data_IF_184072989119
#
_entry.id   IF_184072989119
#
_cell.length_a   1.000
_cell.length_b   1.000
_cell.length_c   1.000
_cell.angle_alpha   90.00
_cell.angle_beta   90.00
_cell.angle_gamma   90.00
#
_symmetry.space_group_name_H-M   'P 1'
#
loop_
_entity.id
_entity.type
_entity.pdbx_description
1 polymer ?
#
# COMPACT_ATOMS: atom_id res chain seq x y z
N UNK A 1 2.33 53.36 52.12
CA UNK A 1 1.55 52.74 51.32
C UNK A 1 1.94 51.74 50.57
N UNK A 2 2.23 50.24 50.98
CA UNK A 2 2.72 49.52 50.63
C UNK A 2 1.64 48.37 49.19
N UNK A 3 1.49 48.29 48.21
CA UNK A 3 0.74 47.94 47.53
C UNK A 3 1.36 46.59 47.10
N UNK A 4 0.43 45.61 47.84
CA UNK A 4 0.17 44.19 47.41
C UNK A 4 -0.21 43.95 45.95
N UNK A 5 0.71 43.21 45.30
CA UNK A 5 0.85 42.50 43.89
C UNK A 5 0.19 41.16 44.34
N UNK A 6 -0.78 40.61 43.88
CA UNK A 6 -1.75 39.45 43.89
C UNK A 6 -0.92 38.55 43.02
N UNK A 7 -0.38 37.49 42.24
CA UNK A 7 -0.33 37.16 41.27
C UNK A 7 -1.15 35.74 41.42
N UNK A 8 -2.25 36.19 40.86
CA UNK A 8 -3.29 34.91 40.32
C UNK A 8 -2.33 34.04 39.25
N UNK A 9 -2.00 32.68 40.05
CA UNK A 9 -1.52 31.20 39.19
C UNK A 9 -3.02 30.85 38.46
N UNK A 10 -2.94 31.12 37.23
CA UNK A 10 -4.09 30.43 36.25
C UNK A 10 -3.38 29.04 35.99
N UNK A 11 -3.79 28.09 36.73
CA UNK A 11 -3.68 26.43 36.51
C UNK A 11 -4.16 26.25 34.94
N UNK A 12 -3.91 26.25 34.05
CA UNK A 12 -4.24 25.50 32.67
C UNK A 12 -4.61 23.90 32.79
N UNK A 13 -5.28 23.86 33.08
CA UNK A 13 -6.48 22.25 32.93
C UNK A 13 -5.86 22.33 31.65
N UNK A 14 -5.01 21.24 31.34
CA UNK A 14 -4.40 20.41 30.28
C UNK A 14 -5.59 19.51 30.26
N UNK A 15 -6.44 19.07 28.60
CA UNK A 15 -7.94 18.45 28.82
C UNK A 15 -7.27 16.99 28.66
N UNK A 16 -7.16 16.44 29.46
CA UNK A 16 -7.07 14.66 29.12
C UNK A 16 -7.17 14.39 27.99
N UNK A 17 -6.53 13.47 27.19
CA UNK A 17 -7.36 13.09 25.94
C UNK A 17 -8.16 11.67 26.01
N UNK A 18 -8.89 11.79 25.97
CA UNK A 18 -9.81 10.82 26.27
C UNK A 18 -9.49 9.78 25.14
N UNK A 19 -8.94 8.73 25.99
CA UNK A 19 -9.05 7.60 24.55
C UNK A 19 -10.49 7.27 23.84
N UNK A 20 -9.86 7.26 22.75
CA UNK A 20 -10.99 7.46 21.86
C UNK A 20 -12.09 6.30 22.11
N UNK A 21 -13.12 6.13 22.56
CA UNK A 21 -14.00 4.68 22.83
C UNK A 21 -14.02 3.64 21.80
N UNK A 22 -13.28 2.59 21.99
CA UNK A 22 -13.38 1.66 20.78
C UNK A 22 -14.74 1.44 20.49
N UNK A 23 -14.69 1.92 19.01
CA UNK A 23 -15.87 1.61 18.33
C UNK A 23 -16.92 0.37 18.29
N UNK A 24 -18.30 0.18 18.84
CA UNK A 24 -18.69 -0.47 18.48
C UNK A 24 -19.08 -1.45 16.78
N UNK A 25 -18.14 -0.61 16.22
CA UNK A 25 -18.27 -1.28 14.81
C UNK A 25 -17.50 -2.82 14.63
N UNK A 26 -17.71 -3.24 13.55
CA UNK A 26 -17.06 -4.68 13.38
C UNK A 26 -15.62 -4.49 13.13
N UNK A 27 -14.76 -5.67 13.52
CA UNK A 27 -13.06 -5.68 13.46
C UNK A 27 -13.30 -7.01 12.45
N UNK A 28 -12.37 -6.89 11.59
CA UNK A 28 -11.86 -7.88 10.45
C UNK A 28 -11.26 -8.80 11.33
N UNK A 29 -11.72 -10.48 10.87
CA UNK A 29 -10.89 -11.54 11.83
C UNK A 29 -9.32 -12.11 10.89
N UNK A 30 -8.65 -12.58 11.93
CA UNK A 30 -7.46 -12.77 11.77
C UNK A 30 -6.88 -14.33 12.27
N UNK A 31 -5.77 -14.92 11.94
CA UNK A 31 -5.78 -16.46 12.37
C UNK A 31 -5.85 -15.84 13.78
N UNK A 32 -5.67 -17.07 14.95
CA UNK A 32 -5.81 -17.17 16.31
C UNK A 32 -4.64 -16.59 17.09
N UNK A 33 -4.10 -16.72 16.55
CA UNK A 33 -2.23 -16.52 16.58
C UNK A 33 -1.97 -14.85 17.01
N UNK A 34 -3.18 -13.85 16.30
CA UNK A 34 -2.95 -13.03 15.50
C UNK A 34 -3.67 -11.99 16.19
N UNK A 35 -3.86 -10.49 16.68
CA UNK A 35 -4.74 -9.47 16.87
C UNK A 35 -5.05 -8.55 15.88
N UNK A 36 -6.14 -8.04 15.78
CA UNK A 36 -6.06 -7.16 15.06
C UNK A 36 -7.21 -5.87 16.02
N UNK A 37 -6.40 -4.48 15.39
CA UNK A 37 -7.05 -3.66 16.14
C UNK A 37 -7.39 -2.10 15.16
N UNK A 38 -8.28 -1.33 15.39
CA UNK A 38 -8.25 -0.27 14.62
C UNK A 38 -7.10 0.85 14.76
N UNK A 39 -5.84 1.00 14.06
CA UNK A 39 -5.08 1.87 14.17
C UNK A 39 -4.97 3.70 14.39
N UNK A 40 -6.34 3.92 13.63
CA UNK A 40 -6.80 4.94 13.39
C UNK A 40 -8.07 5.13 12.48
N UNK A 41 -8.47 6.10 12.56
CA UNK A 41 -9.57 6.42 11.31
C UNK A 41 -9.13 7.54 10.26
N UNK A 42 -9.52 6.88 9.15
CA UNK A 42 -9.09 7.98 8.34
C UNK A 42 -9.84 7.91 7.40
N UNK A 43 -10.13 9.08 6.54
CA UNK A 43 -11.42 8.89 5.38
C UNK A 43 -10.56 8.56 3.98
N UNK A 44 -11.06 7.84 3.68
CA UNK A 44 -10.96 7.23 2.33
C UNK A 44 -9.29 6.83 1.95
N UNK A 45 -8.95 6.01 3.20
CA UNK A 45 -7.37 5.77 3.33
C UNK A 45 -7.14 5.05 2.17
N UNK A 46 -6.09 5.44 1.33
CA UNK A 46 -5.08 4.64 0.45
C UNK A 46 -4.32 4.26 0.76
N UNK A 47 -3.04 4.60 -0.07
CA UNK A 47 -1.07 3.87 0.20
C UNK A 47 -0.97 4.00 1.50
N UNK A 48 -0.43 3.30 1.68
CA UNK A 48 0.24 3.43 3.39
C UNK A 48 1.99 3.75 3.23
N UNK A 49 2.42 4.67 3.82
CA UNK A 49 3.75 4.60 3.53
C UNK A 49 4.56 4.71 5.21
N UNK A 50 5.49 3.56 5.34
CA UNK A 50 5.73 4.44 6.41
C UNK A 50 7.31 5.06 6.80
N UNK A 51 6.75 5.83 8.04
CA UNK A 51 7.92 7.00 7.36
C UNK A 51 8.66 7.10 9.15
N UNK A 52 9.17 7.47 9.55
CA UNK A 52 9.89 7.85 10.97
C UNK A 52 9.86 6.94 11.91
N UNK A 53 10.28 6.76 12.93
CA UNK A 53 9.38 5.85 14.21
C UNK A 53 8.09 6.61 14.71
N UNK A 54 7.24 5.25 14.78
CA UNK A 54 5.53 5.50 15.17
C UNK A 54 5.29 6.89 14.10
N UNK A 55 5.45 6.96 12.96
CA UNK A 55 4.56 7.68 12.02
C UNK A 55 4.71 6.75 10.65
N UNK A 56 3.09 6.78 10.36
CA UNK A 56 2.67 6.27 9.30
C UNK A 56 1.70 7.15 8.52
N UNK A 57 2.45 7.72 7.05
CA UNK A 57 1.47 8.28 6.10
C UNK A 57 0.52 7.48 5.40
N UNK A 58 -0.28 7.98 5.10
CA UNK A 58 -1.60 7.55 4.32
C UNK A 58 -2.08 8.81 3.39
N UNK A 59 -1.74 8.09 1.79
CA UNK A 59 -2.94 8.61 0.65
C UNK A 59 -4.21 8.57 0.70
N UNK A 60 -5.02 9.33 -0.17
CA UNK A 60 -6.14 8.99 -0.06
C UNK A 60 -7.14 9.18 -1.12
N UNK A 61 -8.65 8.97 -1.45
CA UNK A 61 -9.52 9.25 -2.44
C UNK A 61 -9.94 10.26 -2.08
N UNK A 62 -9.53 11.12 -1.19
CA UNK A 62 -9.86 12.31 -1.07
C UNK A 62 -9.20 14.06 -1.49
N UNK A 63 -8.54 14.95 -1.42
CA UNK A 63 -7.95 15.55 -1.10
C UNK A 63 -6.81 15.53 -0.23
N UNK A 64 -6.71 15.25 0.31
CA UNK A 64 -5.48 14.92 2.10
C UNK A 64 -4.50 14.15 1.91
N UNK A 65 -3.46 14.16 2.29
CA UNK A 65 -2.40 12.98 2.88
C UNK A 65 -2.61 13.39 4.41
N UNK A 66 -2.58 12.28 5.10
CA UNK A 66 -2.35 11.89 6.66
C UNK A 66 -1.45 11.32 7.15
N UNK A 67 -0.95 11.49 8.30
CA UNK A 67 0.26 11.16 9.18
C UNK A 67 -0.53 10.61 10.70
N UNK A 68 -0.29 9.17 10.62
CA UNK A 68 -0.57 8.70 12.03
C UNK A 68 0.20 8.53 13.03
N UNK A 69 0.35 9.07 13.89
CA UNK A 69 1.40 9.33 14.90
C UNK A 69 0.93 8.51 16.17
N UNK A 70 1.93 7.58 16.54
CA UNK A 70 1.67 6.32 17.51
C UNK A 70 3.31 7.47 18.38
N UNK A 71 2.77 8.34 19.40
CA UNK A 71 4.10 8.60 20.08
C UNK A 71 4.58 8.01 21.39
N UNK A 72 3.72 7.00 21.94
CA UNK A 72 4.09 6.40 22.88
C UNK A 72 4.24 4.45 22.54
N UNK A 73 4.34 4.21 21.34
CA UNK A 73 4.29 2.83 20.75
C UNK A 73 3.56 1.64 21.70
N UNK A 74 2.49 1.96 21.39
CA UNK A 74 1.29 1.30 22.15
C UNK A 74 0.69 0.39 21.05
N UNK A 75 0.90 0.82 19.71
CA UNK A 75 -0.11 0.02 18.92
C UNK A 75 -1.10 0.82 18.46
N UNK A 76 -1.46 2.03 18.91
CA UNK A 76 -2.74 3.08 18.34
C UNK A 76 -1.78 4.68 18.08
N UNK A 77 -2.22 5.22 16.98
CA UNK A 77 -2.22 6.68 16.55
C UNK A 77 -2.91 7.40 17.74
N UNK A 78 -2.19 8.05 18.20
CA UNK A 78 -2.73 9.50 19.37
C UNK A 78 -3.52 10.51 18.77
N UNK A 79 -2.64 10.58 17.77
CA UNK A 79 -3.08 11.57 16.78
C UNK A 79 -3.20 11.28 14.92
N UNK A 80 -4.36 12.01 14.38
CA UNK A 80 -4.40 12.12 12.96
C UNK A 80 -4.21 13.17 12.39
N UNK A 81 -3.17 13.47 11.62
CA UNK A 81 -2.52 15.01 11.04
C UNK A 81 -3.02 15.06 9.74
N UNK A 82 -3.37 16.03 9.27
CA UNK A 82 -3.32 16.54 7.94
C UNK A 82 -1.77 17.05 7.42
N UNK A 83 -1.45 16.68 6.80
CA UNK A 83 -0.13 17.38 6.68
C UNK A 83 -0.10 17.63 4.93
N UNK A 84 -1.01 16.84 4.21
CA UNK A 84 -0.98 17.93 2.97
C UNK A 84 -2.75 18.01 2.26
N UNK A 85 -3.13 19.43 2.08
CA UNK A 85 -4.47 19.71 1.45
C UNK A 85 -4.24 20.23 0.17
N UNK A 86 -5.42 19.93 -0.32
CA UNK A 86 -5.74 20.67 -1.73
C UNK A 86 -5.69 20.10 -3.19
N UNK A 87 -5.53 18.61 -2.69
CA UNK A 87 -4.20 17.87 -3.65
C UNK A 87 -5.72 17.08 -4.66
N UNK A 88 -5.19 16.75 -5.72
CA UNK A 88 -6.20 15.85 -6.85
C UNK A 88 -5.47 14.52 -6.43
N UNK A 89 -7.11 14.03 -5.44
CA UNK A 89 -6.51 12.49 -5.35
C UNK A 89 -5.39 11.60 -4.67
N UNK A 90 -4.40 12.44 -3.83
CA UNK A 90 -3.09 11.69 -3.53
C UNK A 90 -3.40 10.40 -2.80
N UNK A 91 -3.86 9.66 -3.80
CA UNK A 91 -3.50 8.63 -3.51
C UNK A 91 -2.32 7.56 -3.46
N UNK A 92 -1.59 8.08 -4.45
CA UNK A 92 0.09 7.18 -4.09
C UNK A 92 0.78 8.31 -3.11
N UNK A 93 1.78 7.29 -2.53
CA UNK A 93 2.55 7.74 -1.37
C UNK A 93 3.72 6.78 -1.20
N UNK A 94 4.93 7.94 -0.96
CA UNK A 94 5.83 6.93 -0.81
C UNK A 94 7.05 8.14 0.57
N UNK A 95 7.82 7.61 1.37
CA UNK A 95 8.38 7.86 1.95
C UNK A 95 10.35 7.37 2.26
N UNK A 96 10.85 7.90 1.80
CA UNK A 96 12.65 8.25 2.06
C UNK A 96 13.35 9.25 1.92
N UNK A 97 14.15 9.15 2.69
CA UNK A 97 15.34 9.98 3.41
C UNK A 97 15.01 11.19 3.70
N UNK A 98 13.86 10.97 4.76
CA UNK A 98 12.99 12.11 5.93
C UNK A 98 12.42 13.11 4.64
N UNK A 99 11.67 12.66 2.94
CA UNK A 99 11.16 13.29 2.35
C UNK A 99 10.00 12.65 2.34
N UNK A 100 8.69 13.00 1.69
CA UNK A 100 6.81 12.51 1.67
C UNK A 100 7.04 12.87 0.09
N UNK A 101 7.16 11.92 -0.81
CA UNK A 101 6.55 11.97 -2.00
C UNK A 101 5.00 11.41 -2.58
N UNK A 102 4.29 12.64 -2.95
CA UNK A 102 2.79 12.51 -3.05
C UNK A 102 2.70 11.90 -4.77
N UNK A 103 1.68 11.33 -5.19
CA UNK A 103 1.30 10.92 -6.94
C UNK A 103 -0.20 11.39 -6.70
N UNK A 104 -0.57 12.76 -7.26
CA UNK A 104 -1.64 13.07 -8.06
C UNK A 104 -2.39 12.22 -9.03
N UNK A 105 -3.36 12.67 -9.91
CA UNK A 105 -3.55 12.08 -11.12
C UNK A 105 -2.94 12.77 -11.94
N UNK A 106 -2.20 13.96 -12.22
CA UNK A 106 -1.72 14.78 -13.13
C UNK A 106 -0.01 14.76 -12.66
N UNK A 107 0.68 14.55 -11.12
CA UNK A 107 1.41 15.29 -10.90
C UNK A 107 2.51 14.21 -9.78
N UNK A 108 3.32 14.50 -9.82
CA UNK A 108 4.13 13.76 -8.77
C UNK A 108 4.80 14.96 -7.79
N UNK A 109 5.10 15.26 -6.72
CA UNK A 109 5.45 16.11 -6.09
C UNK A 109 6.36 15.36 -4.97
N UNK A 110 7.68 16.16 -4.51
CA UNK A 110 8.37 15.88 -3.60
C UNK A 110 8.22 17.21 -1.69
N UNK A 111 7.98 16.26 -1.11
CA UNK A 111 7.73 17.41 0.16
C UNK A 111 8.75 17.12 1.18
N UNK A 112 9.42 18.19 1.67
CA UNK A 112 10.78 17.81 2.10
C UNK A 112 10.22 18.07 3.87
N UNK A 113 10.93 17.28 4.46
CA UNK A 113 10.42 17.69 6.19
C UNK A 113 10.88 19.15 6.33
N UNK A 114 10.55 19.32 7.44
CA UNK A 114 11.34 20.68 8.02
C UNK A 114 11.09 19.65 9.99
N UNK A 115 12.56 19.92 9.92
CA UNK A 115 12.85 19.24 11.40
C UNK A 115 13.08 18.17 11.53
N UNK A 116 13.39 17.80 13.09
CA UNK A 116 13.28 16.05 13.35
C UNK A 116 11.90 15.53 13.97
N UNK A 117 11.48 16.41 14.34
CA UNK A 117 10.33 16.03 15.09
C UNK A 117 9.18 16.51 14.45
N UNK A 118 8.77 17.21 13.49
CA UNK A 118 7.50 17.35 13.10
C UNK A 118 7.09 17.00 11.54
N UNK A 119 6.30 16.21 11.48
CA UNK A 119 5.69 15.99 9.97
C UNK A 119 5.17 17.29 9.30
N UNK A 120 5.65 18.35 9.55
CA UNK A 120 4.81 19.78 8.84
C UNK A 120 6.00 19.78 7.72
N UNK A 121 5.41 19.48 6.36
CA UNK A 121 6.22 19.68 5.08
C UNK A 121 5.82 21.10 4.51
N UNK A 122 6.88 21.01 3.96
CA UNK A 122 6.93 22.69 3.11
C UNK A 122 6.32 22.65 2.26
N UNK A 123 6.51 24.11 1.16
CA UNK A 123 6.20 23.92 0.10
C UNK A 123 6.69 22.53 -0.97
N UNK A 124 5.92 21.99 -2.01
CA UNK A 124 6.23 20.93 -2.45
C UNK A 124 6.78 21.34 -3.84
N UNK A 125 7.88 20.27 -3.98
CA UNK A 125 8.91 20.54 -5.37
C UNK A 125 7.97 19.21 -5.93
N UNK A 126 7.72 19.79 -7.27
CA UNK A 126 7.13 19.25 -8.61
C UNK A 126 8.52 18.02 -8.81
N UNK A 127 8.09 17.35 -8.81
CA UNK A 127 8.95 16.26 -9.71
C UNK A 127 8.79 15.26 -11.73
N UNK A 128 7.46 15.66 -11.52
CA UNK A 128 6.65 14.97 -12.71
C UNK A 128 5.24 15.94 -12.60
N UNK A 129 4.79 16.63 -13.55
CA UNK A 129 3.51 17.38 -13.59
C UNK A 129 2.98 16.74 -15.34
N UNK A 130 3.04 16.18 -15.86
CA UNK A 130 2.90 15.73 -17.32
C UNK A 130 2.29 14.43 -17.32
N UNK A 131 1.54 13.79 -16.44
CA UNK A 131 0.39 12.26 -16.21
C UNK A 131 -0.93 12.95 -16.54
N UNK A 132 -1.09 11.76 -17.41
CA UNK A 132 -2.34 11.84 -18.07
C UNK A 132 -3.70 11.94 -17.00
N UNK A 133 -4.17 13.10 -17.59
CA UNK A 133 -5.41 13.48 -16.03
C UNK A 133 -6.96 12.72 -16.71
N UNK A 134 -7.13 11.62 -17.46
CA UNK A 134 -8.18 10.37 -17.56
C UNK A 134 -8.23 10.04 -15.88
N UNK A 135 -9.18 9.64 -15.51
CA UNK A 135 -10.02 9.78 -14.63
C UNK A 135 -10.34 8.02 -14.11
N UNK A 136 -10.49 6.94 -15.20
CA UNK A 136 -10.39 5.76 -15.27
C UNK A 136 -8.96 5.39 -14.64
N UNK A 137 -8.96 4.52 -13.93
CA UNK A 137 -7.47 3.98 -13.09
C UNK A 137 -6.43 4.49 -12.47
N UNK A 138 -6.93 6.16 -12.33
CA UNK A 138 -6.03 6.92 -11.94
C UNK A 138 -5.28 7.49 -10.82
N UNK A 139 -5.18 5.83 -10.09
CA UNK A 139 -4.03 5.38 -8.89
C UNK A 139 -3.12 5.73 -9.88
N UNK A 140 -2.28 6.56 -9.04
CA UNK A 140 -0.64 6.13 -9.17
C UNK A 140 0.15 5.91 -8.02
N UNK A 141 0.33 4.64 -7.82
CA UNK A 141 1.43 4.05 -6.48
C UNK A 141 2.35 4.47 -6.52
N UNK A 142 2.92 4.92 -5.92
CA UNK A 142 4.56 5.06 -5.45
C UNK A 142 5.45 3.87 -4.68
N UNK A 143 6.56 3.69 -5.40
CA UNK A 143 7.58 2.91 -4.74
C UNK A 143 9.31 3.17 -4.93
N UNK A 144 10.06 3.04 -4.51
CA UNK A 144 10.75 3.07 -4.35
C UNK A 144 11.81 2.00 -4.88
N UNK A 145 12.63 1.74 -5.82
CA UNK A 145 13.12 0.78 -6.27
C UNK A 145 14.80 0.40 -5.43
N UNK A 146 15.15 -0.55 -5.38
CA UNK A 146 16.77 -0.85 -5.09
C UNK A 146 17.48 -0.15 -5.61
N UNK A 147 17.64 0.13 -6.78
CA UNK A 147 17.98 1.60 -7.18
C UNK A 147 17.97 2.64 -7.09
N UNK A 148 17.48 2.98 -5.98
CA UNK A 148 16.73 4.67 -5.58
C UNK A 148 15.78 5.37 -6.56
N UNK A 149 15.29 4.53 -7.50
CA UNK A 149 14.44 5.25 -8.66
C UNK A 149 13.29 5.47 -8.38
N UNK A 150 12.18 5.73 -8.25
CA UNK A 150 10.94 6.09 -7.90
C UNK A 150 10.23 5.44 -8.95
N UNK A 151 9.50 4.22 -9.06
CA UNK A 151 8.69 3.67 -9.80
C UNK A 151 6.86 3.65 -9.56
N UNK A 152 6.30 4.18 -10.29
CA UNK A 152 4.77 3.92 -10.47
C UNK A 152 3.83 3.72 -11.72
N UNK A 153 2.57 3.70 -11.24
CA UNK A 153 2.31 2.96 -12.74
C UNK A 153 0.84 4.37 -13.32
N UNK A 154 0.88 4.27 -14.45
CA UNK A 154 -0.14 4.72 -15.22
C UNK A 154 -1.20 3.91 -15.97
N UNK A 155 -2.31 3.77 -15.43
CA UNK A 155 -2.95 2.39 -15.63
C UNK A 155 -3.99 2.86 -17.06
N UNK A 156 -5.17 2.05 -17.96
CA UNK A 156 -5.71 2.61 -18.76
C UNK A 156 -6.54 3.29 -18.62
N UNK A 157 -7.13 4.07 -19.70
CA UNK A 157 -8.00 4.71 -19.60
C UNK A 157 -9.39 4.50 -19.81
N UNK A 158 -9.76 3.11 -20.40
CA UNK A 158 -10.86 2.39 -20.01
C UNK A 158 -10.56 1.19 -19.70
N UNK A 159 -11.92 0.40 -20.25
CA UNK A 159 -12.56 -1.23 -19.27
C UNK A 159 -11.43 -1.72 -20.39
N UNK A 160 -11.12 -1.93 -21.62
CA UNK A 160 -10.56 -2.40 -22.93
C UNK A 160 -10.28 -1.71 -23.99
N UNK A 161 -9.21 -1.55 -24.41
CA UNK A 161 -8.25 -0.65 -25.84
C UNK A 161 -7.50 -0.60 -25.83
N UNK A 162 -6.55 0.00 -26.74
CA UNK A 162 -5.20 0.34 -27.10
C UNK A 162 -4.87 1.15 -26.35
N UNK A 163 -3.75 1.30 -25.65
CA UNK A 163 -3.39 2.09 -24.94
C UNK A 163 -2.49 2.95 -25.77
N UNK A 164 -2.47 4.28 -25.71
CA UNK A 164 -1.45 4.87 -26.36
C UNK A 164 -0.47 5.44 -24.92
N UNK A 165 0.72 5.59 -24.69
CA UNK A 165 2.01 5.60 -23.42
C UNK A 165 1.42 6.87 -23.26
N UNK A 166 1.76 7.47 -21.86
CA UNK A 166 2.44 6.01 -20.83
C UNK A 166 0.72 5.45 -20.21
N UNK A 167 -0.44 5.48 -21.08
CA UNK A 167 -1.59 4.40 -20.65
C UNK A 167 -1.17 2.85 -19.94
N UNK A 168 -0.84 2.09 -19.48
CA UNK A 168 -0.85 0.96 -19.56
C UNK A 168 0.66 0.18 -19.39
N UNK A 169 1.24 1.21 -18.91
CA UNK A 169 2.60 1.17 -17.95
C UNK A 169 3.06 1.26 -16.53
N UNK A 170 4.73 0.80 -16.22
CA UNK A 170 4.66 1.43 -14.98
C UNK A 170 6.17 1.71 -15.55
N UNK A 171 6.36 2.74 -14.77
CA UNK A 171 7.78 3.87 -15.32
C UNK A 171 8.07 4.25 -13.87
N UNK A 172 9.62 4.48 -14.76
CA UNK A 172 10.53 4.57 -13.32
C UNK A 172 11.07 5.98 -13.36
N UNK A 173 11.34 6.44 -12.99
CA UNK A 173 11.75 8.23 -12.29
C UNK A 173 12.57 8.35 -11.74
N UNK A 174 13.89 8.41 -11.88
CA UNK A 174 15.52 8.18 -11.38
C UNK A 174 15.17 9.99 -10.54
N UNK A 175 15.07 10.29 -9.53
CA UNK A 175 15.36 11.31 -8.54
C UNK A 175 16.49 12.42 -9.06
N UNK A 176 16.03 13.42 -9.67
CA UNK A 176 16.63 14.56 -10.35
C UNK A 176 16.22 14.46 -11.80
N UNK A 177 15.64 13.75 -12.23
CA UNK A 177 15.53 13.60 -13.80
C UNK A 177 14.23 14.19 -14.26
N UNK A 178 14.11 15.01 -15.24
CA UNK A 178 12.61 15.63 -15.27
C UNK A 178 11.72 14.54 -16.80
N UNK A 179 12.17 12.99 -16.72
CA UNK A 179 11.16 12.51 -17.09
C UNK A 179 11.50 10.90 -16.73
N UNK A 180 10.27 10.36 -16.96
CA UNK A 180 10.41 8.83 -16.38
C UNK A 180 10.61 8.20 -17.29
N UNK A 181 10.75 7.04 -17.89
CA UNK A 181 11.40 5.75 -18.76
C UNK A 181 10.14 5.04 -18.11
N UNK A 182 10.03 4.11 -19.28
CA UNK A 182 9.12 2.95 -19.13
C UNK A 182 9.80 1.98 -18.57
N UNK A 183 9.58 1.36 -17.99
CA UNK A 183 9.79 -0.55 -17.15
C UNK A 183 9.22 -1.11 -17.95
N UNK A 184 8.01 -1.19 -17.68
CA UNK A 184 6.85 -2.66 -17.95
C UNK A 184 5.49 -1.82 -18.92
N UNK A 185 5.23 -3.02 -19.44
CA UNK A 185 3.99 -2.18 -20.64
C UNK A 185 3.11 -3.57 -20.71
N UNK A 186 2.06 -3.31 -21.37
CA UNK A 186 0.91 -4.19 -21.40
C UNK A 186 0.62 -4.94 -19.46
N UNK A 187 0.02 -3.64 -18.93
CA UNK A 187 -0.69 -3.84 -17.79
C UNK A 187 -2.18 -2.88 -18.06
N UNK A 188 -3.23 -3.05 -17.12
CA UNK A 188 -4.28 -2.37 -17.18
C UNK A 188 -4.29 -1.24 -15.92
N UNK A 189 -4.63 -1.99 -15.14
CA UNK A 189 -4.58 -1.30 -13.84
C UNK A 189 -4.03 -1.92 -12.58
N UNK A 190 -2.29 -1.71 -12.66
CA UNK A 190 -1.37 -2.09 -11.62
C UNK A 190 -1.39 -1.18 -10.35
N UNK A 191 -1.96 -1.54 -9.25
CA UNK A 191 -2.55 -0.36 -8.43
C UNK A 191 -1.34 -0.74 -6.92
N UNK A 192 -0.83 -2.07 -6.66
CA UNK A 192 -0.04 -2.22 -6.11
C UNK A 192 1.64 -2.69 -6.42
N UNK A 193 2.66 -2.48 -5.95
CA UNK A 193 3.87 -2.43 -6.03
C UNK A 193 5.18 -3.26 -4.91
N UNK A 194 5.79 -4.07 -4.95
CA UNK A 194 6.94 -3.82 -3.68
C UNK A 194 8.04 -4.81 -4.77
N UNK A 195 9.05 -4.52 -4.03
CA UNK A 195 10.16 -5.12 -4.27
C UNK A 195 10.69 -6.06 -3.52
N UNK A 196 11.31 -7.37 -4.08
CA UNK A 196 11.04 -8.49 -3.22
C UNK A 196 13.04 -8.18 -2.33
N UNK A 197 12.96 -8.97 -0.60
CA UNK A 197 13.84 -8.46 -0.04
C UNK A 197 15.12 -8.71 -0.57
N UNK A 198 15.18 -9.83 -0.75
CA UNK A 198 16.60 -10.92 -1.54
C UNK A 198 16.81 -10.67 -3.17
N UNK A 199 15.41 -10.75 -4.05
CA UNK A 199 16.19 -11.07 -4.79
C UNK A 199 16.28 -9.35 -6.16
N UNK A 200 15.68 -8.11 -5.00
CA UNK A 200 15.84 -6.93 -6.05
C UNK A 200 14.59 -7.06 -6.68
N UNK A 201 13.83 -7.74 -7.18
CA UNK A 201 12.83 -8.23 -8.10
C UNK A 201 11.28 -7.23 -8.04
N UNK A 202 10.58 -6.95 -8.67
CA UNK A 202 9.72 -5.80 -9.05
C UNK A 202 8.37 -6.90 -9.01
N UNK A 203 7.79 -6.78 -8.28
CA UNK A 203 6.08 -7.33 -7.74
C UNK A 203 5.24 -6.34 -7.51
N UNK A 204 3.77 -6.62 -8.67
CA UNK A 204 3.29 -5.65 -8.39
C UNK A 204 1.83 -6.71 -9.09
N UNK A 205 0.32 -6.20 -8.52
CA UNK A 205 -0.77 -6.26 -8.77
C UNK A 205 -0.97 -5.65 -9.91
N UNK A 206 -2.65 -6.01 -10.78
CA UNK A 206 -2.91 -6.18 -11.38
C UNK A 206 -4.15 -6.62 -12.07
N UNK A 207 -5.14 -5.45 -11.98
CA UNK A 207 -6.95 -5.65 -11.99
C UNK A 207 -6.71 -6.12 -13.81
N UNK A 208 -7.66 -7.56 -13.75
CA UNK A 208 -8.42 -7.87 -15.23
C UNK A 208 -9.16 -6.91 -15.42
N UNK A 209 -10.05 -7.13 -16.53
CA UNK A 209 -10.86 -6.50 -17.67
C UNK A 209 -12.19 -7.11 -16.81
N UNK A 210 -12.90 -5.62 -16.78
CA UNK A 210 -14.88 -6.50 -16.64
C UNK A 210 -15.19 -6.88 -17.92
N UNK A 211 -16.45 -7.66 -17.76
CA UNK A 211 -17.49 -7.88 -18.95
C UNK A 211 -17.60 -9.22 -19.55
N UNK A 212 -15.88 -10.04 -18.54
CA UNK A 212 -16.34 -11.35 -19.45
C UNK A 212 -16.59 -12.73 -19.04
N UNK A 213 -17.82 -12.22 -17.77
CA UNK A 213 -18.35 -13.32 -17.03
C UNK A 213 -17.86 -13.12 -15.55
N UNK A 214 -18.39 -14.01 -14.37
CA UNK A 214 -18.47 -13.67 -13.44
C UNK A 214 -16.67 -14.26 -12.76
N UNK A 215 -16.02 -15.51 -13.58
CA UNK A 215 -15.00 -16.25 -13.33
C UNK A 215 -13.39 -15.73 -14.50
N UNK A 216 -13.97 -14.95 -15.81
CA UNK A 216 -12.99 -14.56 -16.05
C UNK A 216 -12.96 -12.82 -16.49
N UNK A 217 -11.57 -12.58 -16.61
CA UNK A 217 -10.23 -12.99 -16.39
C UNK A 217 -9.90 -12.50 -14.91
N UNK A 218 -9.15 -14.07 -14.90
CA UNK A 218 -8.66 -13.84 -13.04
C UNK A 218 -7.77 -11.88 -13.30
N UNK A 219 -7.32 -11.33 -11.89
CA UNK A 219 -6.87 -10.46 -11.66
C UNK A 219 -5.43 -11.25 -11.38
N UNK A 220 -4.38 -10.45 -11.50
CA UNK A 220 -3.10 -11.04 -11.47
C UNK A 220 -1.71 -10.49 -10.36
N UNK A 221 -1.05 -11.11 -9.82
CA UNK A 221 -0.01 -11.14 -9.24
C UNK A 221 1.24 -11.44 -10.54
N UNK A 222 1.53 -10.16 -10.66
CA UNK A 222 3.34 -10.25 -11.00
C UNK A 222 4.38 -9.77 -10.93
N UNK A 223 5.45 -10.52 -11.88
CA UNK A 223 6.72 -10.39 -11.06
C UNK A 223 7.23 -9.92 -12.50
N UNK A 224 8.19 -8.52 -12.62
CA UNK A 224 9.23 -8.12 -13.92
C UNK A 224 10.86 -8.12 -13.07
N UNK A 225 11.85 -9.09 -13.26
CA UNK A 225 12.92 -9.09 -13.03
C UNK A 225 13.56 -8.08 -13.53
N UNK A 226 13.52 -7.83 -14.80
CA UNK A 226 13.90 -6.87 -15.49
C UNK A 226 13.21 -5.92 -16.54
N UNK A 227 13.55 -4.78 -16.97
CA UNK A 227 13.17 -3.78 -17.79
C UNK A 227 12.26 -4.43 -19.15
N UNK A 228 11.46 -3.57 -19.60
CA UNK A 228 11.34 -4.07 -21.18
C UNK A 228 9.93 -5.45 -21.49
N UNK A 229 9.41 -5.80 -20.30
CA UNK A 229 8.58 -6.37 -19.97
C UNK A 229 7.07 -6.38 -20.68
N UNK A 230 6.58 -7.10 -21.10
CA UNK A 230 4.73 -7.25 -21.99
C UNK A 230 4.55 -8.05 -21.10
N UNK A 231 3.20 -7.36 -20.22
CA UNK A 231 2.33 -8.25 -19.56
C UNK A 231 1.09 -8.58 -19.90
N UNK A 232 1.17 -8.35 -21.51
CA UNK A 232 -0.44 -8.96 -21.88
C UNK A 232 -1.11 -7.89 -22.79
N UNK A 233 -1.94 -6.92 -21.69
CA UNK A 233 -2.58 -6.30 -22.19
C UNK A 233 -2.62 -5.49 -23.49
N UNK A 234 -3.58 -5.19 -24.26
CA UNK A 234 -4.34 -5.22 -24.45
C UNK A 234 -5.06 -7.14 -24.80
N UNK A 235 -3.97 -7.65 -25.15
CA UNK A 235 -4.40 -8.76 -26.33
C UNK A 235 -4.56 -10.23 -25.38
N UNK A 236 -3.93 -10.44 -23.94
CA UNK A 236 -3.58 -11.31 -23.23
C UNK A 236 -4.07 -11.13 -22.05
N UNK A 237 -4.91 -12.01 -20.78
CA UNK A 237 -5.16 -12.31 -19.54
C UNK A 237 -4.55 -12.85 -18.95
N UNK A 238 -4.12 -13.02 -18.17
CA UNK A 238 -3.61 -14.46 -16.95
C UNK A 238 -3.04 -15.24 -17.91
N UNK A 239 -3.25 -16.42 -17.39
CA UNK A 239 -2.23 -17.32 -18.17
C UNK A 239 -2.44 -17.02 -19.53
N UNK A 240 -3.60 -17.46 -20.05
CA UNK A 240 -3.91 -18.52 -21.19
C UNK A 240 -5.64 -17.70 -22.00
N UNK A 241 -5.96 -16.41 -21.08
CA UNK A 241 -7.07 -16.20 -21.85
C UNK A 241 -7.16 -15.08 -22.94
N UNK A 242 -6.75 -15.14 -23.95
CA UNK A 242 -6.77 -14.52 -25.30
C UNK A 242 -8.33 -13.24 -25.50
N UNK A 243 -7.90 -11.83 -25.50
CA UNK A 243 -9.06 -11.17 -25.77
C UNK A 243 -9.91 -10.92 -26.77
N UNK A 244 -11.33 -11.06 -26.34
CA UNK A 244 -11.91 -11.27 -27.63
C UNK A 244 -12.24 -9.88 -28.71
N UNK A 245 -11.39 -8.99 -28.60
CA UNK A 245 -11.92 -7.75 -29.61
C UNK A 245 -9.94 -7.69 -29.66
N UNK A 246 -8.81 -7.85 -29.12
CA UNK A 246 -7.92 -7.66 -29.54
C UNK A 246 -6.60 -8.49 -29.64
N UNK A 247 -7.16 -9.84 -29.18
CA UNK A 247 -6.38 -10.92 -29.17
C UNK A 247 -5.93 -11.59 -30.64
N UNK A 248 -6.34 -11.82 -31.38
CA UNK A 248 -6.09 -11.79 -32.60
C UNK A 248 -5.20 -11.01 -33.45
N UNK A 249 -5.08 -9.40 -32.47
CA UNK A 249 -4.60 -8.47 -33.19
C UNK A 249 -2.91 -8.26 -32.47
N UNK A 250 -2.22 -9.06 -31.81
CA UNK A 250 -1.13 -9.74 -30.91
C UNK A 250 -0.20 -9.50 -31.94
N UNK A 251 0.73 -8.49 -31.52
CA UNK A 251 2.13 -8.27 -32.45
C UNK A 251 2.97 -9.94 -32.58
N UNK A 252 3.05 -10.43 -33.90
CA UNK A 252 3.50 -11.63 -33.76
C UNK A 252 5.44 -11.77 -33.37
N UNK A 253 5.77 -10.70 -33.27
CA UNK A 253 7.28 -10.47 -32.52
C UNK A 253 7.25 -10.18 -30.73
N UNK A 254 5.95 -9.87 -30.15
CA UNK A 254 5.33 -9.52 -28.80
C UNK A 254 5.60 -11.35 -27.72
N UNK A 255 5.95 -11.13 -27.13
CA UNK A 255 5.92 -12.34 -26.13
C UNK A 255 5.43 -11.97 -24.94
N UNK A 256 4.39 -12.03 -24.73
CA UNK A 256 3.73 -11.55 -23.41
C UNK A 256 4.00 -12.60 -22.12
N UNK A 257 4.51 -11.82 -21.16
CA UNK A 257 4.95 -12.42 -19.77
C UNK A 257 3.85 -12.69 -19.14
N UNK A 258 3.41 -13.83 -18.29
CA UNK A 258 2.38 -14.49 -17.47
C UNK A 258 2.83 -14.10 -16.37
N UNK A 259 1.27 -13.90 -15.44
CA UNK A 259 1.51 -14.01 -14.19
C UNK A 259 1.89 -15.41 -12.98
N UNK A 260 2.69 -14.69 -12.33
CA UNK A 260 3.22 -15.28 -11.16
C UNK A 260 2.40 -16.65 -10.71
N UNK A 261 1.28 -15.92 -10.20
CA UNK A 261 -0.14 -16.76 -9.38
C UNK A 261 -1.58 -15.54 -10.11
N UNK A 262 -3.01 -16.13 -10.25
CA UNK A 262 -3.72 -15.48 -11.13
C UNK A 262 -4.69 -15.87 -9.60
N UNK A 263 -4.91 -14.78 -9.27
CA UNK A 263 -5.63 -14.00 -7.98
C UNK A 263 -7.23 -14.50 -8.15
N UNK A 264 -7.57 -14.92 -8.94
CA UNK A 264 -9.04 -15.01 -9.38
C UNK A 264 -9.95 -14.08 -9.64
N UNK A 265 -11.12 -14.03 -10.82
CA UNK A 265 -11.36 -12.99 -11.27
C UNK A 265 -12.04 -11.77 -10.20
N UNK A 266 -11.83 -10.43 -10.80
CA UNK A 266 -12.61 -9.39 -9.89
C UNK A 266 -12.60 -9.13 -8.79
N UNK A 267 -11.56 -9.76 -8.17
CA UNK A 267 -10.95 -9.77 -6.33
C UNK A 267 -10.40 -8.34 -6.03
N UNK A 268 -9.79 -7.46 -7.16
CA UNK A 268 -9.45 -6.21 -7.42
C UNK A 268 -8.30 -6.55 -6.27
N UNK A 269 -7.54 -7.03 -6.47
CA UNK A 269 -5.93 -6.97 -5.73
C UNK A 269 -5.38 -5.40 -6.15
N UNK A 270 -5.15 -4.54 -4.90
CA UNK A 270 -4.41 -3.43 -4.73
C UNK A 270 -2.82 -3.24 -4.55
N UNK A 271 -3.10 -2.90 -3.03
CA UNK A 271 -1.67 -2.76 -2.55
C UNK A 271 -0.90 -4.43 -2.15
N UNK A 272 0.51 -4.53 -2.08
CA UNK A 272 1.03 -5.33 -1.56
C UNK A 272 2.35 -5.31 -0.99
N UNK A 273 2.81 -5.93 -0.02
CA UNK A 273 3.72 -5.71 0.86
C UNK A 273 4.43 -7.07 1.37
N UNK A 274 5.69 -7.31 1.11
CA UNK A 274 6.98 -8.28 1.91
C UNK A 274 6.95 -8.14 3.11
N UNK A 275 6.45 -9.66 3.62
CA UNK A 275 7.05 -9.37 5.55
C UNK A 275 8.50 -9.85 5.17
N UNK A 276 9.28 -8.75 6.58
CA UNK A 276 10.84 -9.14 6.76
C UNK A 276 10.67 -10.38 7.83
N UNK A 277 9.90 -10.89 8.80
CA UNK A 277 9.94 -12.01 9.24
C UNK A 277 9.75 -11.01 10.72
N UNK A 278 10.55 -10.17 10.69
CA UNK A 278 10.14 -9.08 12.57
C UNK A 278 9.46 -9.47 13.32
N UNK A 279 9.28 -10.20 14.44
CA UNK A 279 8.20 -9.64 15.49
C UNK A 279 7.15 -10.74 14.67
N UNK A 280 7.42 -11.64 14.06
CA UNK A 280 6.76 -13.35 13.56
C UNK A 280 7.18 -14.01 13.40
N UNK A 281 6.86 -14.96 13.62
CA UNK A 281 6.95 -16.53 13.39
C UNK A 281 7.80 -16.66 11.93
N UNK A 282 9.16 -17.54 12.17
CA UNK A 282 10.10 -17.67 10.75
C UNK A 282 9.10 -17.97 9.48
N UNK A 283 7.93 -18.49 9.92
CA UNK A 283 6.89 -18.92 8.30
C UNK A 283 6.48 -17.63 7.39
N UNK A 284 6.65 -17.15 8.11
CA UNK A 284 6.16 -15.38 7.78
C UNK A 284 6.80 -14.45 6.78
N UNK A 285 8.21 -15.22 7.38
CA UNK A 285 9.45 -14.49 6.71
C UNK A 285 9.54 -14.41 4.88
N UNK A 286 9.48 -13.48 4.16
CA UNK A 286 9.67 -13.44 2.72
C UNK A 286 8.05 -13.88 2.27
N UNK A 287 7.18 -14.20 2.81
CA UNK A 287 5.90 -13.94 2.60
C UNK A 287 5.21 -12.83 1.92
N UNK A 288 4.44 -12.52 1.06
CA UNK A 288 3.89 -11.57 0.39
C UNK A 288 2.37 -11.31 0.92
N UNK A 289 2.00 -10.30 1.31
CA UNK A 289 0.34 -9.92 1.97
C UNK A 289 0.26 -9.34 0.37
N UNK A 290 -1.48 -9.56 -0.15
CA UNK A 290 -1.97 -8.55 -0.97
C UNK A 290 -3.35 -8.21 -0.13
N UNK A 291 -3.67 -7.15 -0.29
CA UNK A 291 -5.16 -6.53 -0.58
C UNK A 291 -5.95 -6.82 -1.82
N UNK A 292 -7.00 -7.58 -0.99
CA UNK A 292 -8.19 -7.75 -2.52
C UNK A 292 -9.41 -7.00 -1.74
N UNK A 293 -9.72 -5.43 -2.84
CA UNK A 293 -10.52 -4.56 -2.17
C UNK A 293 -11.82 -5.38 -2.57
N UNK A 294 -11.94 -6.13 -3.51
CA UNK A 294 -13.50 -6.91 -3.81
C UNK A 294 -14.29 -6.60 -5.35
N UNK A 295 -14.97 -7.64 -5.96
CA UNK A 295 -15.67 -7.44 -6.32
C UNK A 295 -17.11 -6.13 -6.61
N UNK A 296 -17.01 -5.59 -8.18
CA UNK A 296 -18.04 -4.77 -7.81
C UNK A 296 -19.45 -5.69 -9.52
N UNK A 297 -18.13 -6.58 -10.65
CA UNK A 297 -19.10 -7.06 -11.37
C UNK A 297 -18.76 -8.52 -11.42
N UNK A 298 -19.55 -8.94 -10.70
CA UNK A 298 -19.58 -10.43 -9.95
C UNK A 298 -20.88 -10.55 -9.36
N UNK A 299 -21.99 -11.67 -9.93
CA UNK A 299 -23.12 -12.39 -9.57
C UNK A 299 -22.96 -12.51 -7.77
N UNK A 300 -21.70 -12.94 -7.37
CA UNK A 300 -21.75 -13.16 -5.97
C UNK A 300 -20.23 -12.51 -5.57
N UNK A 301 -20.22 -11.95 -5.01
CA UNK A 301 -18.99 -11.07 -4.26
C UNK A 301 -17.90 -12.05 -4.36
N UNK A 302 -16.68 -11.46 -4.34
CA UNK A 302 -15.39 -12.15 -4.27
C UNK A 302 -14.00 -10.96 -3.63
N UNK A 303 -13.21 -11.36 -3.09
CA UNK A 303 -11.97 -10.42 -2.65
C UNK A 303 -12.38 -10.13 -1.16
N UNK A 304 -12.41 -9.04 -0.89
CA UNK A 304 -12.53 -7.95 0.44
C UNK A 304 -11.89 -8.90 1.44
N UNK A 305 -10.57 -9.15 1.10
CA UNK A 305 -9.83 -9.75 2.36
C UNK A 305 -8.08 -9.35 1.77
N UNK A 306 -7.65 -9.68 3.29
CA UNK A 306 -6.00 -10.09 2.78
C UNK A 306 -5.27 -11.29 2.71
N UNK A 307 -4.78 -11.70 1.35
CA UNK A 307 -4.64 -12.96 0.90
C UNK A 307 -2.66 -12.56 1.55
N UNK A 308 -2.20 -13.92 1.97
CA UNK A 308 -1.05 -14.47 2.18
C UNK A 308 -0.47 -15.34 1.04
N UNK A 309 0.53 -15.00 0.04
CA UNK A 309 1.30 -15.45 -0.49
C UNK A 309 2.78 -16.15 -0.21
N UNK A 310 2.60 -17.25 -0.10
CA UNK A 310 4.17 -18.47 0.04
C UNK A 310 4.98 -17.86 -1.48
N UNK A 311 6.15 -17.82 -1.13
CA UNK A 311 7.12 -18.41 -2.06
C UNK A 311 8.32 -19.28 -1.50
N UNK A 312 8.51 -20.25 -2.51
CA UNK A 312 9.56 -20.52 -2.89
C UNK A 312 11.14 -20.55 -2.11
N UNK A 313 11.88 -21.06 -1.99
CA UNK A 313 13.14 -20.91 -1.39
C UNK A 313 14.14 -19.75 -2.22
N UNK A 314 13.51 -19.97 -3.47
CA UNK A 314 14.35 -18.52 -4.67
C UNK A 314 13.91 -17.72 -4.16
N UNK A 315 12.33 -17.18 -3.61
CA UNK A 315 11.68 -16.14 -3.61
C UNK A 315 11.12 -15.72 -5.21
N UNK A 316 10.75 -16.86 -5.67
CA UNK A 316 10.50 -16.57 -7.41
C UNK A 316 9.29 -16.76 -7.50
N UNK A 317 8.91 -18.18 -7.24
CA UNK A 317 7.50 -19.09 -7.84
C UNK A 317 6.90 -19.40 -6.34
N UNK A 318 5.59 -18.79 -6.63
CA UNK A 318 4.36 -18.53 -5.61
C UNK A 318 4.10 -20.54 -5.44
N UNK A 319 3.76 -20.92 -4.00
CA UNK A 319 3.60 -22.40 -3.46
C UNK A 319 2.36 -22.69 -2.83
N UNK A 320 2.62 -21.53 -2.03
CA UNK A 320 0.95 -21.05 -1.77
C UNK A 320 0.01 -19.82 -1.71
N UNK A 321 -1.16 -19.92 -1.82
CA UNK A 321 -1.73 -18.70 -1.73
C UNK A 321 -3.12 -19.12 -0.47
N UNK A 322 -3.26 -18.14 0.03
CA UNK A 322 -4.73 -18.28 1.50
C UNK A 322 -4.69 -16.98 1.80
N UNK A 323 -6.63 -16.92 2.41
CA UNK A 323 -6.89 -16.34 2.95
C UNK A 323 -6.21 -15.25 4.60
N UNK A 324 -6.26 -14.22 4.68
CA UNK A 324 -5.44 -13.81 6.13
C UNK A 324 -5.91 -13.09 6.89
N UNK A 325 -6.71 -12.07 6.56
CA UNK A 325 -7.41 -11.19 6.90
C UNK A 325 -8.71 -11.16 6.07
N UNK A 326 -9.63 -11.75 7.17
CA UNK A 326 -10.96 -11.43 6.48
C UNK A 326 -12.29 -11.24 7.26
N UNK A 327 -13.20 -11.39 6.69
CA UNK A 327 -14.77 -10.52 7.55
C UNK A 327 -15.12 -9.59 7.14
N UNK A 328 -14.65 -8.72 6.23
CA UNK A 328 -15.32 -7.12 5.60
C UNK A 328 -16.50 -7.90 4.62
N UNK A 329 -16.67 -8.77 4.23
CA UNK A 329 -17.80 -9.53 3.26
C UNK A 329 -18.30 -10.15 4.57
N UNK A 330 -19.98 -10.26 4.29
CA UNK A 330 -20.52 -10.73 5.34
C UNK A 330 -22.16 -11.39 4.18
N UNK A 331 -22.25 -12.22 3.63
CA UNK A 331 -22.71 -12.91 2.23
C UNK A 331 -22.72 -12.14 1.30
N UNK A 332 -23.47 -11.23 0.72
CA UNK A 332 -23.18 -10.50 -0.20
C UNK A 332 -23.00 -8.92 0.01
N UNK A 333 -23.26 -8.45 1.67
CA UNK A 333 -23.11 -6.88 2.09
C UNK A 333 -21.73 -7.09 2.52
N UNK A 334 -20.68 -6.08 2.07
CA UNK A 334 -19.46 -5.57 2.30
C UNK A 334 -19.40 -4.29 2.94
N UNK A 335 -18.66 -4.52 4.58
CA UNK A 335 -18.76 -3.67 5.61
C UNK A 335 -17.58 -2.50 5.65
N UNK A 336 -16.68 -2.82 4.94
CA UNK A 336 -15.36 -2.20 4.64
C UNK A 336 -14.84 -2.85 3.06
N UNK A 337 -13.42 -2.45 3.00
CA UNK A 337 -12.55 -2.51 1.37
C UNK A 337 -11.01 -2.29 1.58
N UNK A 338 -10.27 -3.51 2.09
CA UNK A 338 -9.09 -3.21 1.97
C UNK A 338 -8.40 -3.29 1.20
N UNK A 339 -7.71 -1.68 1.21
CA UNK A 339 -7.10 -1.36 0.11
C UNK A 339 -5.29 -1.48 -0.15
N UNK A 340 -4.60 -1.16 0.94
CA UNK A 340 -3.01 -1.28 0.62
C UNK A 340 -2.77 -1.92 1.95
N UNK A 341 -1.73 -2.33 2.42
CA UNK A 341 -0.96 -3.11 3.01
C UNK A 341 0.34 -2.67 3.34
N UNK A 342 0.81 -2.51 4.42
CA UNK A 342 2.44 -2.05 5.05
C UNK A 342 2.68 -2.81 6.04
N UNK A 343 4.27 -2.73 6.44
CA UNK A 343 4.68 -3.72 7.38
C UNK A 343 5.47 -2.28 8.00
N UNK A 344 4.87 -2.41 9.30
CA UNK A 344 5.86 -1.84 10.34
C UNK A 344 7.18 -2.37 10.69
N UNK A 345 8.07 -1.61 11.65
CA UNK A 345 9.63 -1.50 12.20
C UNK A 345 9.28 -2.84 13.10
N UNK A 346 8.14 -3.05 13.73
CA UNK A 346 8.12 -4.15 14.70
C UNK A 346 7.22 -5.34 14.22
N UNK A 347 6.90 -5.19 13.38
CA UNK A 347 6.52 -6.15 11.93
C UNK A 347 5.14 -6.43 11.96
N UNK A 348 4.26 -5.34 12.51
CA UNK A 348 2.84 -5.46 12.72
C UNK A 348 2.43 -5.10 11.36
N UNK A 349 1.47 -5.73 10.16
CA UNK A 349 0.91 -5.36 9.28
C UNK A 349 -0.02 -4.25 9.38
N UNK A 350 0.02 -3.29 8.67
CA UNK A 350 -0.75 -2.47 8.87
C UNK A 350 -1.86 -2.67 7.48
N UNK A 351 -3.55 -1.83 7.12
CA UNK A 351 -4.47 -2.76 6.21
C UNK A 351 -5.07 -0.79 6.27
N UNK A 352 -5.27 -0.75 5.60
CA UNK A 352 -5.62 0.62 4.80
C UNK A 352 -7.78 -0.08 4.21
N UNK A 353 -8.56 0.59 4.61
CA UNK A 353 -9.66 0.78 4.23
C UNK A 353 -10.82 2.02 3.63
N UNK A 354 -10.61 1.69 2.42
CA UNK A 354 -11.63 3.00 2.33
C UNK A 354 -12.74 3.63 2.43
N UNK A 355 -13.40 1.90 2.60
CA UNK A 355 -15.19 1.89 2.72
C UNK A 355 -15.00 2.24 4.00
N UNK A 356 -14.47 1.47 4.88
CA UNK A 356 -14.70 1.53 6.48
C UNK A 356 -14.20 3.16 6.99
N UNK A 357 -12.91 3.74 6.37
CA UNK A 357 -12.04 5.25 6.45
C UNK A 357 -11.43 4.68 7.82
N UNK A 358 -10.94 3.22 7.58
CA UNK A 358 -9.98 2.80 8.72
C UNK A 358 -8.28 2.59 8.65
N UNK A 359 -7.54 2.62 9.65
CA UNK A 359 -6.54 1.80 8.85
C UNK A 359 -6.21 0.69 10.22
N UNK A 360 -6.19 -0.28 10.13
CA UNK A 360 -5.59 -1.42 10.77
C UNK A 360 -4.21 -1.90 11.27
N UNK A 361 -4.07 -2.60 12.23
CA UNK A 361 -2.82 -2.96 12.81
C UNK A 361 -3.16 -4.04 13.33
N UNK A 362 -2.56 -5.43 12.71
CA UNK A 362 -2.76 -6.54 12.43
C UNK A 362 -0.71 -7.00 12.93
N UNK A 363 -1.05 -7.87 14.09
CA UNK A 363 -0.01 -8.00 15.12
C UNK A 363 0.01 -9.76 15.50
N UNK A 364 1.07 -10.19 16.32
CA UNK A 364 1.64 -11.14 16.49
C UNK A 364 1.06 -11.21 17.97
N UNK A 365 0.70 -12.12 18.41
CA UNK A 365 0.76 -12.49 19.71
C UNK A 365 1.33 -13.27 21.05
N UNK A 366 2.19 -13.86 20.02
CA UNK A 366 3.33 -14.65 21.01
C UNK A 366 4.33 -13.97 21.02
N UNK A 367 5.08 -13.81 22.11
CA UNK A 367 6.77 -13.87 22.50
C UNK A 367 6.93 -12.97 21.19
N UNK A 368 7.97 -11.98 21.25
CA UNK A 368 8.90 -11.81 20.42
C UNK A 368 10.10 -12.73 20.27
N UNK A 369 10.25 -12.85 19.15
CA UNK A 369 11.91 -14.11 19.27
C UNK A 369 12.57 -13.01 19.44
N UNK A 370 13.35 -13.13 20.46
CA UNK A 370 14.92 -12.09 21.17
C UNK A 370 15.74 -11.67 19.69
N UNK A 371 15.10 -10.21 19.50
CA UNK A 371 16.08 -9.34 18.45
C UNK A 371 17.63 -9.50 18.47
N UNK A 372 18.84 -10.35 17.79
CA UNK A 372 19.97 -10.81 17.58
C UNK A 372 20.55 -9.14 17.71
N UNK A 373 21.20 -9.24 18.48
CA UNK A 373 21.88 -7.63 18.71
C UNK A 373 21.43 -6.94 20.17
N UNK A 374 20.94 -7.13 20.96
CA UNK A 374 20.80 -6.77 22.35
C UNK A 374 21.49 -7.65 23.33
N UNK A 375 22.73 -6.77 23.29
CA UNK A 375 24.05 -7.44 23.87
C UNK A 375 23.67 -7.30 25.64
N UNK A 376 23.40 -7.77 26.34
CA UNK A 376 24.03 -7.98 27.66
C UNK A 376 24.81 -6.95 28.14
N UNK A 377 23.98 -5.49 28.47
CA UNK A 377 25.63 -4.94 29.44
C UNK A 377 25.79 -5.33 30.83
N UNK A 378 26.75 -5.95 30.84
CA UNK A 378 27.21 -6.58 31.92
C UNK A 378 27.05 -5.79 33.20
N UNK A 379 26.26 -6.19 34.42
CA UNK A 379 26.56 -5.78 35.41
C UNK A 379 27.79 -5.97 35.94
N UNK A 380 28.56 -5.09 36.11
CA UNK A 380 29.59 -5.25 36.74
C UNK A 380 29.40 -5.03 38.47
N UNK A 381 29.24 -6.27 39.10
CA UNK A 381 29.67 -6.14 40.65
C UNK A 381 31.00 -5.75 41.29
N UNK A 382 31.60 -4.39 41.76
CA UNK A 382 32.26 -4.29 42.76
C UNK A 382 31.91 -4.97 43.93
N UNK A 383 33.09 -5.79 44.24
CA UNK A 383 33.22 -5.89 45.49
C UNK A 383 34.41 -5.54 46.11
#
# INVERSE_FOLDING_TARGET
MRSNLLLLLLALLVPGFARAAQSDAPLPQVPADFGITVYAEVPRARQLAVGPPGVIFVGSRGDRVYALIDGNDDGYAESVRVVAQGLDTPAGIAWRDGDLYVAEVTRITRWRRQGRDAPEVTVPEILLDSLPAQRGHAMRPLAFGPDGALYFAVGVPCNICLPASPHGEILRLVPGDSRAETWAKGVRNPVGTAWHPHTGELWFTDNGRDWLGDDLPSCELNRAPAPGLHFGYPYRHGLAVEDPEFGAALPSDLEPVGPELELGAHVAPLGLAFHSGTGWPAAYAGNLFIAEHGSWNRSHKSGYRVVRVELDASGTRVTRHTPFVTGWLQGESAWGRPVDVAVGPDGSLFVSDDEANRVYRVFWKGERAPQPGASEEGVVTHE
#
